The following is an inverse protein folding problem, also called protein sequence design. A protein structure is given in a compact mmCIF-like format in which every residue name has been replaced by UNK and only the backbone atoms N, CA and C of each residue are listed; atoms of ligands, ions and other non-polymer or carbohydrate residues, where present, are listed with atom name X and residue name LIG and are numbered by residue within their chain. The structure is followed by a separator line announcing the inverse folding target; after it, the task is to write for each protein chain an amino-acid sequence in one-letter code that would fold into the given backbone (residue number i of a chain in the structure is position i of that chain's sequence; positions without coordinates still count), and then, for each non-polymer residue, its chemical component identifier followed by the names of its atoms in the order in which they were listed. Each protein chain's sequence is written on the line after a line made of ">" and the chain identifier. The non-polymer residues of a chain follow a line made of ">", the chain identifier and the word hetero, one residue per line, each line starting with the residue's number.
data_IF_102137404133
#
_entry.id   IF_102137404133
#
_cell.length_a   1.000
_cell.length_b   1.000
_cell.length_c   1.000
_cell.angle_alpha   90.00
_cell.angle_beta   90.00
_cell.angle_gamma   90.00
#
_symmetry.space_group_name_H-M   'P 1'
#
loop_
_entity.id
_entity.type
_entity.pdbx_description
1 polymer ?
#
# COMPACT_ATOMS: atom_id res chain seq x y z
N UNK A 1 -9.11 -8.04 -1.13
CA UNK A 1 -8.31 -6.59 -0.31
C UNK A 1 -7.98 -7.10 1.24
N UNK A 2 -9.24 -7.47 2.25
CA UNK A 2 -8.79 -7.46 3.64
C UNK A 2 -7.99 -8.85 3.87
N UNK A 3 -8.64 -10.17 3.17
CA UNK A 3 -8.00 -11.50 2.99
C UNK A 3 -5.88 -11.03 3.03
N UNK A 4 -5.90 -10.14 2.03
CA UNK A 4 -4.54 -10.46 1.25
C UNK A 4 -4.00 -9.97 2.53
N UNK A 5 -4.36 -8.78 3.20
CA UNK A 5 -3.59 -8.25 3.82
C UNK A 5 -3.28 -8.80 5.28
N UNK A 6 -4.48 -8.99 5.83
CA UNK A 6 -4.37 -10.08 7.22
C UNK A 6 -4.04 -11.12 7.31
N UNK A 7 -3.68 -11.93 6.02
CA UNK A 7 -2.76 -13.28 5.70
C UNK A 7 -1.74 -12.88 5.32
N UNK A 8 -1.07 -11.46 4.96
CA UNK A 8 0.28 -11.44 4.60
C UNK A 8 1.35 -10.71 6.24
N UNK A 9 0.11 -9.37 6.58
CA UNK A 9 0.48 -9.38 8.51
C UNK A 9 0.64 -10.53 9.30
N UNK A 10 0.02 -11.99 8.90
CA UNK A 10 0.64 -13.18 9.98
C UNK A 10 2.18 -13.74 9.18
N UNK A 11 1.84 -14.03 8.05
CA UNK A 11 2.80 -14.41 7.56
C UNK A 11 4.25 -14.06 8.05
N UNK A 12 4.30 -12.77 7.47
CA UNK A 12 5.12 -11.79 7.92
C UNK A 12 5.80 -11.90 9.16
N UNK A 13 5.21 -11.33 10.20
CA UNK A 13 5.01 -11.41 11.61
C UNK A 13 5.37 -12.97 11.97
N UNK A 14 5.10 -13.85 11.48
CA UNK A 14 6.15 -14.90 12.03
C UNK A 14 6.75 -15.59 11.92
N UNK A 15 7.44 -14.56 10.90
CA UNK A 15 9.13 -14.46 10.81
C UNK A 15 9.46 -14.99 9.39
N UNK A 16 10.17 -14.02 8.25
CA UNK A 16 10.37 -14.54 6.87
C UNK A 16 11.35 -15.66 7.08
N UNK A 17 12.61 -15.57 8.16
CA UNK A 17 13.63 -16.93 8.55
C UNK A 17 12.47 -18.21 8.33
N UNK A 18 11.81 -17.98 9.34
CA UNK A 18 11.02 -19.15 9.63
C UNK A 18 10.43 -19.78 8.18
N UNK A 19 10.04 -18.94 7.34
CA UNK A 19 8.88 -19.39 5.93
C UNK A 19 10.37 -19.90 5.00
N UNK A 20 11.13 -19.64 5.04
CA UNK A 20 12.70 -19.59 4.20
C UNK A 20 13.30 -21.11 4.65
N UNK A 21 12.54 -21.46 6.06
CA UNK A 21 12.87 -22.88 5.98
C UNK A 21 12.23 -23.91 5.86
N UNK A 22 11.22 -23.39 5.53
CA UNK A 22 10.30 -24.70 5.05
C UNK A 22 10.57 -24.77 3.73
N UNK A 23 10.26 -26.01 3.30
CA UNK A 23 9.89 -26.85 1.55
C UNK A 23 8.81 -26.51 1.36
N UNK A 24 8.63 -26.17 -0.27
CA UNK A 24 7.26 -25.52 -0.77
C UNK A 24 6.42 -26.45 -0.58
N UNK A 25 6.59 -27.17 -0.30
CA UNK A 25 5.02 -28.43 0.40
C UNK A 25 4.52 -27.91 1.40
N UNK A 26 5.26 -27.35 2.32
CA UNK A 26 4.72 -27.05 4.25
C UNK A 26 4.22 -25.55 3.28
N UNK A 27 5.66 -24.67 2.91
CA UNK A 27 5.11 -23.41 3.26
C UNK A 27 3.56 -23.14 2.70
N UNK A 28 3.41 -23.71 1.45
CA UNK A 28 1.85 -23.73 0.58
C UNK A 28 0.68 -24.26 1.55
N UNK A 29 1.00 -25.52 2.05
CA UNK A 29 0.18 -25.68 3.34
C UNK A 29 -0.41 -24.60 4.25
N UNK A 30 1.41 -23.99 5.00
CA UNK A 30 0.57 -23.09 6.26
C UNK A 30 0.64 -21.84 5.18
N UNK A 31 0.58 -21.32 4.14
CA UNK A 31 -0.04 -20.08 3.54
C UNK A 31 -1.64 -20.51 3.41
N UNK A 32 -1.90 -21.17 3.14
CA UNK A 32 -3.06 -22.14 2.91
C UNK A 32 -3.85 -21.94 4.31
N UNK A 33 -3.42 -22.65 5.01
CA UNK A 33 -3.73 -22.76 6.73
C UNK A 33 -4.24 -21.15 6.97
N UNK A 34 -3.66 -20.55 6.95
CA UNK A 34 -3.40 -18.82 7.19
C UNK A 34 -4.41 -18.05 6.30
N UNK A 35 -4.84 -18.56 4.93
CA UNK A 35 -5.99 -17.98 3.96
C UNK A 35 -7.14 -18.16 4.36
N UNK A 36 -7.50 -19.48 4.95
CA UNK A 36 -8.70 -20.18 5.12
C UNK A 36 -9.07 -19.67 6.55
N UNK A 37 -8.65 -19.29 7.63
CA UNK A 37 -8.81 -18.67 8.70
C UNK A 37 -9.25 -17.62 8.35
N UNK A 38 -8.38 -16.42 8.00
CA UNK A 38 -9.30 -15.36 7.13
C UNK A 38 -10.23 -15.36 6.30
N UNK A 39 -10.61 -16.22 5.21
CA UNK A 39 -11.60 -16.66 4.79
C UNK A 39 -12.57 -16.46 5.28
N UNK A 40 -12.70 -17.77 6.07
CA UNK A 40 -13.61 -17.81 6.99
C UNK A 40 -14.28 -16.71 8.38
N UNK A 41 -13.74 -15.73 8.15
CA UNK A 41 -13.98 -14.27 8.81
C UNK A 41 -15.11 -13.48 8.15
N UNK A 42 -14.62 -14.04 6.91
CA UNK A 42 -15.94 -12.82 6.38
C UNK A 42 -16.76 -13.34 5.37
N UNK A 43 -16.70 -15.08 4.67
CA UNK A 43 -17.62 -16.13 4.05
C UNK A 43 -18.36 -16.49 4.59
N UNK A 44 -19.94 -16.37 4.02
CA UNK A 44 -20.81 -17.04 4.12
C UNK A 44 -21.49 -17.95 2.69
N UNK A 45 -20.46 -17.92 2.09
CA UNK A 45 -20.47 -18.96 1.02
C UNK A 45 -20.96 -20.22 1.13
N UNK A 46 -21.17 -20.80 -0.02
CA UNK A 46 -21.54 -22.53 -0.32
C UNK A 46 -20.22 -22.71 -0.51
N UNK A 47 -19.79 -24.40 0.09
CA UNK A 47 -18.81 -24.85 0.32
C UNK A 47 -18.14 -24.99 -0.93
N UNK A 48 -18.74 -25.21 -2.11
CA UNK A 48 -17.76 -25.32 -3.22
C UNK A 48 -17.15 -23.76 -3.38
N UNK A 49 -17.69 -22.27 -3.93
CA UNK A 49 -17.46 -21.42 -3.61
C UNK A 49 -16.43 -20.89 -2.99
N UNK A 50 -16.02 -21.56 -1.29
CA UNK A 50 -15.59 -21.04 -0.40
C UNK A 50 -14.25 -21.68 -0.83
N UNK A 51 -14.14 -23.22 -1.24
CA UNK A 51 -12.86 -23.81 -1.65
C UNK A 51 -11.95 -23.19 -2.90
N UNK A 52 -12.60 -22.96 -3.68
CA UNK A 52 -12.32 -22.39 -5.14
C UNK A 52 -11.71 -20.88 -4.96
N UNK A 53 -12.26 -19.95 -3.51
CA UNK A 53 -12.14 -19.06 -3.66
C UNK A 53 -10.20 -19.28 -2.92
N UNK A 54 -10.49 -20.23 -1.61
CA UNK A 54 -9.52 -20.29 -1.27
C UNK A 54 -8.02 -20.48 -1.61
N UNK A 55 -8.34 -21.40 -2.73
CA UNK A 55 -7.47 -21.94 -3.60
C UNK A 55 -6.83 -20.77 -4.46
N UNK A 56 -7.86 -19.93 -5.07
CA UNK A 56 -7.18 -18.65 -5.70
C UNK A 56 -6.54 -17.90 -4.73
N UNK A 57 -6.90 -17.65 -3.09
CA UNK A 57 -6.32 -16.48 -2.05
C UNK A 57 -4.80 -17.44 -1.79
N UNK A 58 -4.65 -18.60 -1.83
CA UNK A 58 -3.55 -19.07 -1.38
C UNK A 58 -2.45 -19.18 -2.29
N UNK A 59 -3.28 -19.06 -3.68
CA UNK A 59 -1.61 -19.45 -4.65
C UNK A 59 -1.46 -17.88 -5.33
N UNK A 60 -2.25 -17.18 -4.84
CA UNK A 60 -2.14 -15.60 -5.24
C UNK A 60 -0.77 -15.16 -3.82
N UNK A 61 -1.04 -15.56 -2.76
CA UNK A 61 -0.14 -15.43 -1.60
C UNK A 61 0.93 -16.27 -1.46
N UNK A 62 1.06 -17.58 -1.93
CA UNK A 62 2.32 -18.30 -2.39
C UNK A 62 3.25 -17.53 -3.35
N UNK A 63 2.31 -17.20 -4.85
CA UNK A 63 3.76 -16.26 -5.98
C UNK A 63 3.85 -15.25 -4.51
N UNK A 64 3.17 -14.26 -4.27
CA UNK A 64 3.91 -13.09 -3.69
C UNK A 64 4.93 -13.70 -2.27
N UNK A 65 4.59 -14.51 -1.70
CA UNK A 65 5.57 -14.80 -0.90
C UNK A 65 7.20 -15.09 -1.35
N UNK A 66 6.90 -15.96 -2.18
CA UNK A 66 8.37 -16.13 -3.05
C UNK A 66 8.39 -15.14 -3.53
N UNK A 67 7.90 -14.04 -4.85
CA UNK A 67 8.66 -13.88 -5.48
C UNK A 67 8.47 -12.23 -4.91
N UNK A 68 8.36 -11.80 -3.56
CA UNK A 68 8.23 -10.18 -3.25
C UNK A 68 8.78 -10.52 -1.84
N UNK A 69 8.38 -11.56 -0.88
CA UNK A 69 9.23 -11.31 0.79
C UNK A 69 10.54 -12.26 0.83
N UNK A 70 10.66 -13.11 -0.06
CA UNK A 70 11.24 -14.24 0.23
C UNK A 70 12.29 -15.12 -1.40
N UNK A 71 12.08 -14.09 -1.73
CA UNK A 71 13.11 -14.08 -3.26
C UNK A 71 14.68 -14.80 -3.18
N UNK A 72 14.69 -15.96 -4.00
CA UNK A 72 15.87 -16.42 -4.60
C UNK A 72 16.33 -15.54 -5.10
N UNK A 73 17.66 -15.16 -5.27
CA UNK A 73 18.72 -14.78 -5.98
C UNK A 73 18.79 -15.29 -7.40
N UNK A 74 18.35 -15.93 -8.61
CA UNK A 74 18.86 -16.57 -9.79
C UNK A 74 19.23 -15.83 -10.84
N UNK A 75 20.39 -15.47 -10.77
CA UNK A 75 21.70 -15.13 -11.97
C UNK A 75 21.32 -13.61 -11.46
N UNK A 76 20.99 -12.69 -10.87
CA UNK A 76 21.21 -11.65 -10.44
C UNK A 76 20.11 -11.13 -10.98
N UNK A 77 18.61 -11.38 -11.63
CA UNK A 77 17.59 -10.99 -12.55
C UNK A 77 16.66 -10.43 -11.55
N UNK A 78 16.72 -10.36 -10.09
CA UNK A 78 15.34 -9.97 -9.79
C UNK A 78 15.67 -8.42 -9.05
N UNK A 79 16.00 -7.52 -10.30
CA UNK A 79 15.22 -6.10 -10.74
C UNK A 79 14.66 -5.52 -9.37
N UNK A 80 13.63 -5.84 -9.65
CA UNK A 80 12.63 -4.91 -8.91
C UNK A 80 12.88 -5.77 -7.18
N UNK A 81 13.58 -6.73 -6.64
CA UNK A 81 13.45 -6.95 -5.18
C UNK A 81 15.02 -6.48 -4.74
N UNK A 82 15.69 -6.20 -5.60
CA UNK A 82 17.03 -5.31 -5.48
C UNK A 82 16.65 -3.53 -4.43
N UNK A 83 15.58 -3.48 -5.86
CA UNK A 83 15.33 -1.90 -5.35
C UNK A 83 14.78 -1.79 -4.17
N UNK A 84 13.93 -2.67 -3.06
CA UNK A 84 12.92 -3.21 -2.55
C UNK A 84 13.75 -3.53 -1.28
N UNK A 85 14.33 -4.08 -1.17
CA UNK A 85 14.99 -4.46 0.01
C UNK A 85 16.57 -4.24 0.39
N UNK A 86 17.30 -3.17 -1.06
CA UNK A 86 18.75 -2.83 -0.20
C UNK A 86 18.35 -1.10 -0.61
N UNK A 87 19.09 -0.48 0.61
CA UNK A 87 19.36 0.92 0.75
C UNK A 87 21.11 0.51 0.17
N UNK A 88 20.98 1.63 -0.50
CA UNK A 88 22.49 2.26 -0.60
C UNK A 88 22.64 3.65 0.06
N UNK A 89 23.99 3.56 0.71
CA UNK A 89 24.28 4.38 1.76
C UNK A 89 26.27 4.65 1.15
N UNK A 90 26.67 5.63 1.56
CA UNK A 90 28.15 5.87 1.42
C UNK A 90 28.72 4.79 2.09
N UNK A 91 28.33 4.26 3.08
CA UNK A 91 29.09 3.25 4.36
C UNK A 91 28.90 1.92 3.39
N UNK A 92 27.70 1.56 2.49
CA UNK A 92 27.24 0.31 1.81
C UNK A 92 26.25 -0.38 1.42
N UNK A 93 25.49 -1.27 1.81
CA UNK A 93 24.33 -1.90 1.62
C UNK A 93 23.48 -1.95 2.91
N UNK A 94 22.30 -1.24 2.95
CA UNK A 94 21.41 -2.04 4.26
C UNK A 94 20.25 -2.69 4.32
N UNK A 95 19.81 -3.12 5.02
CA UNK A 95 18.42 -4.23 4.36
C UNK A 95 16.92 -3.72 4.72
N UNK A 96 16.14 -3.34 4.62
CA UNK A 96 14.42 -3.22 5.10
C UNK A 96 14.43 -4.02 6.05
N UNK A 97 14.23 -4.26 7.07
CA UNK A 97 13.40 -5.33 7.68
C UNK A 97 12.03 -4.53 8.54
N UNK A 98 10.84 -5.37 8.54
CA UNK A 98 9.68 -5.61 8.74
C UNK A 98 9.96 -4.59 10.27
N UNK A 99 8.99 -4.24 10.41
CA UNK A 99 9.13 -2.67 11.86
C UNK A 99 7.75 -2.91 12.52
N UNK A 100 6.97 -2.54 11.53
CA UNK A 100 5.23 -1.95 11.78
C UNK A 100 4.05 -2.68 10.91
N UNK A 101 2.98 -2.87 11.34
CA UNK A 101 1.98 -3.52 10.70
C UNK A 101 0.74 -3.06 11.35
N UNK A 102 -0.04 -2.20 9.81
CA UNK A 102 -1.65 -1.59 10.38
C UNK A 102 -1.04 -0.79 11.03
N UNK A 103 -0.15 0.34 11.58
CA UNK A 103 0.32 1.29 12.32
C UNK A 103 -1.11 2.30 11.80
N UNK A 104 -1.67 3.00 13.19
CA UNK A 104 -2.79 3.16 13.39
C UNK A 104 -2.25 4.95 13.90
N UNK A 105 -3.09 6.07 13.23
CA UNK A 105 -2.88 7.44 14.10
C UNK A 105 -3.87 8.45 13.94
N UNK A 106 -3.97 8.91 14.61
CA UNK A 106 -4.85 9.86 15.27
C UNK A 106 -5.08 11.35 15.16
N UNK A 107 -6.23 12.15 14.89
CA UNK A 107 -6.12 13.32 14.82
C UNK A 107 -5.32 14.06 16.07
N UNK A 108 -5.26 13.73 17.15
CA UNK A 108 -4.53 14.42 18.25
C UNK A 108 -2.81 14.37 18.05
N UNK A 109 -2.28 13.20 17.57
CA UNK A 109 -1.39 13.35 17.11
C UNK A 109 -0.67 13.71 16.05
N UNK A 110 -1.22 13.89 14.97
CA UNK A 110 -0.82 14.03 13.47
C UNK A 110 -1.99 15.25 12.85
N UNK A 111 -0.95 16.33 13.46
CA UNK A 111 -0.83 17.93 12.87
C UNK A 111 0.13 18.36 11.86
N UNK A 112 -0.28 18.92 10.26
CA UNK A 112 0.86 18.79 9.68
C UNK A 112 0.71 20.37 9.14
N UNK A 113 1.14 21.14 8.95
CA UNK A 113 0.74 22.49 8.20
C UNK A 113 -0.71 22.82 9.39
N UNK A 114 -1.13 22.70 10.27
CA UNK A 114 -2.59 22.66 10.57
C UNK A 114 -3.27 22.02 10.39
N UNK A 115 -3.43 20.89 9.21
CA UNK A 115 -4.22 19.85 9.14
C UNK A 115 -4.06 18.96 9.63
N UNK A 116 -5.21 18.40 10.34
CA UNK A 116 -5.09 16.88 11.13
C UNK A 116 -5.66 15.88 10.62
N UNK A 117 -4.57 15.03 10.40
CA UNK A 117 -4.74 13.25 9.85
C UNK A 117 -5.19 12.75 10.74
N UNK A 118 -6.28 11.45 10.16
CA UNK A 118 -6.14 10.34 10.50
C UNK A 118 -6.26 8.89 9.95
N UNK A 119 -5.84 7.73 10.34
CA UNK A 119 -5.65 6.45 9.42
C UNK A 119 -4.93 5.33 9.94
N UNK A 120 -4.41 4.56 8.75
CA UNK A 120 -3.33 3.28 9.10
C UNK A 120 -2.84 2.95 8.28
N UNK A 121 -1.44 3.20 8.15
CA UNK A 121 -0.50 2.78 7.27
C UNK A 121 -0.28 1.11 7.60
N UNK A 122 -0.54 0.14 6.07
CA UNK A 122 -0.02 -1.07 6.02
C UNK A 122 0.59 -1.61 6.37
N UNK A 123 1.98 -1.18 6.04
CA UNK A 123 3.58 -1.70 6.78
C UNK A 123 4.74 -0.57 6.45
N UNK A 124 5.34 -0.51 7.88
CA UNK A 124 6.84 0.08 7.76
C UNK A 124 7.55 -0.51 7.88
N UNK A 125 9.17 -0.68 7.10
CA UNK A 125 10.20 -1.21 7.15
C UNK A 125 10.89 -0.53 7.47
N UNK A 126 12.16 -0.92 8.22
CA UNK A 126 13.44 -0.59 9.10
C UNK A 126 14.78 -0.63 8.50
N UNK A 127 14.92 0.52 8.68
CA UNK A 127 16.94 -0.06 8.36
C UNK A 127 17.47 1.14 9.24
N UNK A 128 18.93 1.04 9.50
CA UNK A 128 19.68 2.06 10.43
C UNK A 128 19.57 3.62 9.30
N UNK A 129 19.44 4.16 9.02
CA UNK A 129 19.34 4.95 8.19
C UNK A 129 18.06 5.71 8.04
N UNK A 130 16.70 4.90 8.21
CA UNK A 130 15.70 5.85 7.91
C UNK A 130 14.51 4.30 7.85
N UNK A 131 13.65 4.44 7.30
CA UNK A 131 11.98 3.84 7.23
C UNK A 131 11.62 4.16 5.92
N UNK A 132 10.79 3.10 5.45
CA UNK A 132 10.47 2.58 4.15
C UNK A 132 9.06 2.29 4.42
N UNK A 133 7.98 2.83 3.80
CA UNK A 133 6.26 2.55 3.91
C UNK A 133 6.46 1.92 2.89
N UNK A 134 5.60 0.85 3.11
CA UNK A 134 4.66 0.12 2.07
C UNK A 134 3.41 0.24 2.20
N UNK A 135 2.63 0.38 1.08
CA UNK A 135 1.13 0.52 1.20
C UNK A 135 0.45 -0.78 0.12
N UNK A 136 -0.12 -1.77 0.68
CA UNK A 136 -0.58 -3.22 0.24
C UNK A 136 -1.76 -3.03 -0.95
N UNK A 137 -1.93 -3.41 -2.19
CA UNK A 137 -2.62 -3.35 -3.29
C UNK A 137 -3.10 -5.00 -3.70
N UNK A 138 -4.09 -4.96 -4.13
CA UNK A 138 -4.82 -6.10 -4.38
C UNK A 138 -4.16 -6.03 -6.37
N UNK A 139 -4.50 -5.28 -6.56
CA UNK A 139 -4.18 -5.48 -8.19
C UNK A 139 -3.99 -4.32 -9.11
N UNK A 140 -3.74 -3.29 -8.87
CA UNK A 140 -2.90 -1.88 -9.22
C UNK A 140 -2.75 -1.06 -8.18
N UNK A 141 -1.25 -0.87 -8.84
CA UNK A 141 -1.41 0.60 -7.38
C UNK A 141 -1.87 1.69 -7.54
N UNK A 142 -1.78 2.23 -6.14
CA UNK A 142 -2.84 3.43 -5.50
C UNK A 142 -1.99 4.95 -6.17
N UNK A 143 -2.78 5.91 -5.73
CA UNK A 143 -2.10 7.30 -6.28
C UNK A 143 -1.05 7.67 -5.24
N UNK A 144 -0.02 8.24 -5.67
CA UNK A 144 1.59 8.27 -4.91
C UNK A 144 1.57 9.33 -4.27
N UNK A 145 0.42 10.36 -3.84
CA UNK A 145 0.33 11.30 -2.78
C UNK A 145 -0.56 10.18 -1.25
N UNK A 146 -1.24 9.50 -1.92
CA UNK A 146 -1.33 8.79 -0.51
C UNK A 146 0.11 8.14 0.21
N UNK A 147 1.05 7.37 -0.54
CA UNK A 147 2.23 7.45 -0.10
C UNK A 147 2.78 8.18 0.19
N UNK A 148 3.16 9.77 0.07
CA UNK A 148 3.72 10.93 0.47
C UNK A 148 2.73 11.03 1.60
N UNK A 149 1.50 10.97 1.82
CA UNK A 149 1.38 11.81 3.00
C UNK A 149 1.10 10.82 4.08
N UNK A 150 1.46 9.40 3.95
CA UNK A 150 2.17 8.50 4.74
C UNK A 150 3.36 8.83 5.45
N UNK A 151 4.41 9.24 4.11
CA UNK A 151 5.87 9.13 4.56
C UNK A 151 6.10 10.62 5.81
N UNK A 152 5.09 11.82 5.40
CA UNK A 152 5.01 12.51 5.87
C UNK A 152 4.74 12.59 7.53
N UNK A 153 3.38 11.50 7.52
CA UNK A 153 3.00 11.37 8.95
C UNK A 153 3.87 10.34 9.88
N UNK A 154 4.50 9.65 9.01
CA UNK A 154 5.29 8.74 9.68
C UNK A 154 7.26 9.87 10.21
N UNK A 155 7.29 10.47 9.17
CA UNK A 155 8.62 11.17 9.62
C UNK A 155 8.38 12.20 11.06
N UNK A 156 7.05 12.61 11.07
CA UNK A 156 6.40 13.33 12.37
C UNK A 156 6.01 12.57 13.53
N UNK A 157 5.57 10.88 13.39
CA UNK A 157 5.27 10.44 14.62
C UNK A 157 6.59 9.45 15.03
N UNK A 158 7.39 8.85 14.09
CA UNK A 158 8.34 8.21 14.40
C UNK A 158 10.17 9.29 14.75
N UNK A 159 9.67 10.13 14.52
CA UNK A 159 11.04 10.82 14.45
C UNK A 159 11.93 10.29 13.64
N UNK A 160 11.46 10.06 12.74
CA UNK A 160 12.79 9.43 11.67
C UNK A 160 12.44 9.69 10.11
N UNK A 161 13.88 9.75 8.95
CA UNK A 161 13.59 10.25 7.94
C UNK A 161 12.79 8.89 7.09
N UNK A 162 11.76 9.26 6.48
CA UNK A 162 11.41 8.22 5.39
C UNK A 162 12.07 8.47 4.14
N UNK A 163 12.53 7.54 3.72
CA UNK A 163 14.00 7.23 2.90
C UNK A 163 13.27 6.84 1.76
N UNK A 164 12.18 6.00 1.40
CA UNK A 164 11.54 5.41 0.29
C UNK A 164 9.80 5.29 0.81
N UNK A 165 9.15 5.27 -0.23
CA UNK A 165 7.78 4.96 -0.36
C UNK A 165 7.32 3.83 -1.32
N UNK A 166 6.55 3.11 -1.28
CA UNK A 166 6.20 1.84 -2.30
C UNK A 166 4.84 1.37 -2.34
N UNK A 167 3.95 0.85 -3.53
CA UNK A 167 3.14 -0.10 -3.43
C UNK A 167 3.56 -1.43 -3.77
N UNK A 168 3.24 -1.90 -2.80
CA UNK A 168 3.22 -3.96 -2.77
C UNK A 168 2.00 -4.18 -3.68
N UNK A 169 1.96 -4.37 -4.91
CA UNK A 169 0.67 -4.80 -5.72
C UNK A 169 1.17 -6.94 -5.62
N UNK A 170 0.00 -7.19 -4.67
CA UNK A 170 -0.27 -8.63 -4.31
C UNK A 170 -0.57 -9.63 -5.55
N UNK A 171 -1.42 -9.26 -5.96
CA UNK A 171 -1.84 -10.31 -7.27
C UNK A 171 -0.59 -10.39 -8.32
N UNK A 172 -0.51 -9.61 -9.05
CA UNK A 172 0.63 -8.94 -9.73
C UNK A 172 2.08 -9.92 -9.00
N UNK A 173 2.69 -9.76 -7.67
CA UNK A 173 3.62 -10.18 -7.16
C UNK A 173 5.38 -9.27 -7.34
N UNK A 174 4.19 -8.11 -7.58
CA UNK A 174 5.24 -6.81 -7.76
C UNK A 174 5.44 -5.72 -7.20
N UNK A 175 6.34 -5.30 -7.00
CA UNK A 175 6.77 -3.68 -6.67
C UNK A 175 6.82 -2.65 -7.47
N UNK A 176 6.04 -1.32 -7.00
CA UNK A 176 5.70 -0.48 -7.79
C UNK A 176 5.62 0.85 -7.21
N UNK A 177 6.09 1.78 -7.89
CA UNK A 177 6.11 3.43 -7.54
C UNK A 177 7.05 3.72 -5.98
N UNK A 178 8.18 2.75 -6.23
CA UNK A 178 8.84 3.25 -5.57
C UNK A 178 9.52 5.03 -5.85
N UNK A 179 9.40 5.79 -4.68
CA UNK A 179 9.54 7.16 -4.29
C UNK A 179 10.71 6.99 -2.92
N UNK A 180 11.59 7.99 -3.66
CA UNK A 180 12.67 8.45 -2.80
C UNK A 180 12.07 9.53 -2.64
N UNK A 181 13.05 9.67 -1.30
CA UNK A 181 12.82 11.61 -0.11
C UNK A 181 12.58 12.82 -1.42
N UNK A 182 13.32 12.71 -2.22
CA UNK A 182 13.18 14.18 -3.49
C UNK A 182 12.09 14.05 -4.01
N UNK A 183 11.65 12.81 -4.51
CA UNK A 183 10.46 12.63 -5.07
C UNK A 183 8.84 13.07 -4.26
N UNK A 184 9.15 12.06 -2.80
CA UNK A 184 8.33 12.52 -2.03
C UNK A 184 8.51 14.09 -1.75
N UNK A 185 9.50 14.47 -1.32
CA UNK A 185 9.02 16.78 -1.36
C UNK A 185 8.65 16.78 -2.06
N UNK A 186 9.22 16.64 -3.37
CA UNK A 186 7.92 17.36 -4.71
C UNK A 186 6.64 17.05 -4.54
N UNK A 187 6.49 16.22 -4.65
CA UNK A 187 5.21 15.65 -4.39
C UNK A 187 3.96 16.55 -3.27
N UNK A 188 4.56 16.62 -2.14
CA UNK A 188 4.29 16.75 -1.19
C UNK A 188 3.81 18.34 -1.56
N UNK A 189 4.90 19.35 -1.90
CA UNK A 189 4.67 20.53 -2.28
C UNK A 189 3.36 21.20 -2.78
N UNK A 190 3.03 20.23 -3.80
CA UNK A 190 1.64 20.44 -4.49
C UNK A 190 0.32 19.66 -3.83
N UNK A 191 0.77 18.71 -2.90
CA UNK A 191 -0.35 17.96 -2.55
C UNK A 191 -1.07 18.80 -1.17
N UNK A 192 0.38 19.61 -0.17
CA UNK A 192 -0.29 20.11 1.17
C UNK A 192 -0.90 21.56 -0.04
N UNK A 193 -0.90 21.87 -0.62
CA UNK A 193 -1.76 23.12 -1.40
C UNK A 193 -3.19 22.72 -2.00
N UNK A 194 -3.46 21.28 -2.40
CA UNK A 194 -4.73 21.11 -3.13
C UNK A 194 -5.42 20.62 -1.65
N UNK A 195 -5.07 19.87 -0.85
CA UNK A 195 -5.44 19.68 0.59
C UNK A 195 -6.09 20.98 1.31
N UNK A 196 -5.10 22.46 0.92
CA UNK A 196 -5.55 23.17 1.64
C UNK A 196 -6.65 23.86 1.07
N UNK A 197 -6.74 23.85 0.07
CA UNK A 197 -7.67 24.10 -1.59
C UNK A 197 -9.01 23.59 -1.15
N UNK A 198 -9.03 22.13 -1.16
CA UNK A 198 -9.65 21.35 -0.78
C UNK A 198 -10.63 21.54 0.65
N UNK A 199 -10.10 21.71 1.34
CA UNK A 199 -10.22 22.08 2.74
C UNK A 199 -11.11 23.15 3.03
N UNK A 200 -10.45 24.17 2.59
CA UNK A 200 -11.25 25.60 2.19
C UNK A 200 -13.10 25.64 1.44
N UNK A 201 -13.14 24.89 -0.14
CA UNK A 201 -14.01 24.62 -0.35
C UNK A 201 -15.06 23.88 0.31
N UNK A 202 -14.81 22.80 1.24
CA UNK A 202 -15.37 22.09 2.23
C UNK A 202 -16.07 22.80 3.32
N UNK A 203 -15.17 24.23 3.72
CA UNK A 203 -15.67 24.70 4.63
C UNK A 203 -16.35 26.22 4.13
N UNK A 204 -16.46 26.54 2.82
CA UNK A 204 -16.97 27.62 2.22
C UNK A 204 -18.35 26.47 1.55
N UNK A 205 -18.47 25.75 1.53
CA UNK A 205 -19.30 24.81 1.16
C UNK A 205 -19.53 24.73 -0.75
N UNK A 206 -18.36 24.67 -1.09
CA UNK A 206 -18.20 24.72 -2.59
C UNK A 206 -18.22 22.80 -2.76
N UNK A 207 -19.26 22.68 -3.36
CA UNK A 207 -19.61 21.19 -4.16
C UNK A 207 -19.43 21.18 -5.37
N UNK A 208 -18.63 21.96 -6.14
CA UNK A 208 -19.35 22.32 -7.28
C UNK A 208 -18.61 21.27 -8.11
N UNK A 209 -19.41 19.76 -9.06
CA UNK A 209 -18.65 18.72 -9.65
C UNK A 209 -18.14 19.40 -10.61
N UNK A 210 -17.12 18.33 -10.99
CA UNK A 210 -16.15 18.41 -12.08
C UNK A 210 -16.72 17.13 -13.04
N UNK A 211 -16.58 17.52 -14.13
CA UNK A 211 -16.64 16.42 -14.91
C UNK A 211 -15.13 15.73 -15.49
N UNK A 212 -14.75 14.23 -15.14
CA UNK A 212 -14.04 13.76 -15.70
C UNK A 212 -14.16 12.46 -16.00
N UNK A 213 -14.02 12.01 -17.00
CA UNK A 213 -14.19 10.37 -17.87
C UNK A 213 -13.97 9.46 -17.17
N UNK A 214 -12.36 9.23 -16.06
CA UNK A 214 -12.25 8.57 -14.77
C UNK A 214 -12.55 8.39 -13.81
N UNK A 215 -13.20 9.65 -13.20
CA UNK A 215 -13.90 9.26 -11.90
C UNK A 215 -15.50 8.90 -12.34
N UNK A 216 -16.09 9.79 -13.41
CA UNK A 216 -17.64 9.60 -13.87
C UNK A 216 -18.06 8.32 -14.11
N UNK A 217 -17.15 7.57 -14.89
CA UNK A 217 -17.23 6.12 -14.87
C UNK A 217 -17.84 5.22 -13.99
N UNK A 218 -16.65 5.42 -12.71
CA UNK A 218 -16.81 4.79 -11.62
C UNK A 218 -17.62 5.41 -10.73
N UNK A 219 -18.21 6.54 -10.47
CA UNK A 219 -19.00 7.26 -9.75
C UNK A 219 -20.56 6.69 -9.47
N UNK A 220 -20.69 6.13 -8.31
CA UNK A 220 -21.91 5.79 -7.59
C UNK A 220 -22.85 7.36 -7.14
N UNK A 221 -22.61 8.57 -7.62
CA UNK A 221 -23.16 9.42 -7.35
C UNK A 221 -23.80 10.36 -8.98
N UNK A 222 -23.29 9.24 -9.97
CA UNK A 222 -23.20 9.83 -11.45
C UNK A 222 -24.90 9.99 -11.49
N UNK A 223 -25.95 9.45 -10.72
CA UNK A 223 -27.07 9.48 -11.15
C UNK A 223 -28.17 10.72 -10.92
N UNK A 224 -27.41 11.55 -9.76
CA UNK A 224 -27.95 12.71 -8.80
C UNK A 224 -26.23 13.87 -9.04
N UNK A 225 -25.63 13.81 -9.87
CA UNK A 225 -24.81 14.32 -10.15
C UNK A 225 -25.27 15.19 -11.40
N UNK A 226 -25.33 16.98 -10.53
CA UNK A 226 -25.77 18.26 -11.80
C UNK A 226 -25.10 18.36 -13.07
N UNK A 227 -23.93 17.16 -12.92
CA UNK A 227 -22.90 17.38 -14.25
C UNK A 227 -22.94 15.67 -14.90
N UNK A 228 -22.87 15.91 -16.12
CA UNK A 228 -22.53 14.67 -16.75
C UNK A 228 -21.30 14.65 -17.50
N UNK A 229 -20.41 13.51 -18.01
CA UNK A 229 -19.80 13.38 -18.78
C UNK A 229 -19.93 12.96 -20.33
N UNK A 230 -19.67 13.38 -21.18
CA UNK A 230 -19.31 14.50 -21.31
C UNK A 230 -19.69 16.13 -21.22
N UNK A 231 -18.94 16.95 -20.42
CA UNK A 231 -20.13 18.10 -20.90
C UNK A 231 -18.92 19.33 -20.75
N UNK A 232 -17.55 19.66 -21.30
CA UNK A 232 -16.97 19.82 -21.71
C UNK A 232 -16.08 21.25 -20.34
N UNK A 233 -16.65 20.77 -19.18
CA UNK A 233 -16.20 21.84 -18.28
C UNK A 233 -14.54 22.00 -17.28
N UNK A 234 -14.35 20.73 -17.84
CA UNK A 234 -12.64 19.94 -17.08
C UNK A 234 -12.28 19.26 -18.30
N UNK A 235 -10.79 18.77 -18.47
CA UNK A 235 -9.77 18.15 -18.84
C UNK A 235 -9.45 17.79 -17.49
N UNK A 236 -9.43 16.05 -17.21
CA UNK A 236 -8.78 15.59 -16.46
C UNK A 236 -7.42 15.89 -16.50
N UNK A 237 -6.89 16.56 -15.43
CA UNK A 237 -5.49 16.69 -15.08
C UNK A 237 -5.04 15.28 -14.95
N UNK A 238 -3.61 14.74 -15.79
CA UNK A 238 -2.92 13.63 -16.09
C UNK A 238 -2.08 13.70 -14.47
#
# INVERSE_FOLDING_TARGET
>A
GTVYHNSLRQLIKSGREKLREMDEEKMAEYIEKVARNELEKMSFFEPEIFEINLLRVSNVLVNYIENVELPVEIEGKNKNLKKYRIYKTDDGDEYFVPKEFEYSFTKSETEIEGIKFSGRIDRIDEVPSGIMIIDYKAKNAGEKEQLVLYAKICEKLLEKPVIRATFSVIEGAKIQNILDKDNMDKIWEDLVENIKCFLEGVKTGDFTPRSCEQDCRNCDFKDICSVRWPDETFKCSK
#
